data_IF_576506466924
#
_entry.id   IF_576506466924
#
_cell.length_a   1.000
_cell.length_b   1.000
_cell.length_c   1.000
_cell.angle_alpha   90.00
_cell.angle_beta   90.00
_cell.angle_gamma   90.00
#
_symmetry.space_group_name_H-M   'P 1'
#
loop_
_entity.id
_entity.type
_entity.pdbx_description
1 polymer ?
#
# COMPACT_ATOMS: atom_id res chain seq x y z
N UNK A 1 -38.38 -15.14 10.60
CA UNK A 1 -38.40 -16.72 9.88
C UNK A 1 -37.61 -17.44 11.76
N UNK A 2 -36.65 -17.33 12.00
CA UNK A 2 -36.56 -17.70 13.42
C UNK A 2 -37.88 -17.98 14.19
N UNK A 3 -38.24 -16.67 14.69
CA UNK A 3 -39.86 -16.35 15.54
C UNK A 3 -40.74 -17.32 15.26
N UNK A 4 -40.70 -17.96 14.04
CA UNK A 4 -41.97 -18.87 13.10
C UNK A 4 -41.22 -20.33 13.28
N UNK A 5 -40.12 -20.57 13.39
CA UNK A 5 -39.82 -21.84 13.29
C UNK A 5 -39.38 -22.41 14.54
N UNK A 6 -40.20 -23.10 14.71
CA UNK A 6 -40.71 -24.54 15.82
C UNK A 6 -39.66 -25.68 16.26
N UNK A 7 -38.75 -25.87 15.49
CA UNK A 7 -37.66 -27.03 15.65
C UNK A 7 -37.29 -26.66 16.96
N UNK A 8 -36.74 -28.01 17.65
CA UNK A 8 -36.12 -27.68 19.11
C UNK A 8 -34.88 -27.16 18.43
N UNK A 9 -34.36 -27.32 17.93
CA UNK A 9 -32.79 -26.46 17.63
C UNK A 9 -32.79 -25.62 16.97
N UNK A 10 -34.15 -24.68 17.06
CA UNK A 10 -34.22 -23.11 15.78
C UNK A 10 -33.62 -22.17 16.61
N UNK A 11 -32.79 -22.10 17.61
CA UNK A 11 -31.83 -20.99 18.25
C UNK A 11 -30.34 -21.48 17.34
N UNK A 12 -30.21 -22.53 17.42
CA UNK A 12 -28.60 -23.36 17.19
C UNK A 12 -28.85 -22.86 15.53
N UNK A 13 -29.69 -23.61 14.80
CA UNK A 13 -29.76 -22.71 13.22
C UNK A 13 -29.73 -21.57 13.45
N UNK A 14 -30.46 -20.81 13.98
CA UNK A 14 -30.31 -19.31 14.03
C UNK A 14 -28.36 -18.88 13.65
N UNK A 15 -27.94 -19.54 15.31
CA UNK A 15 -26.45 -19.20 15.41
C UNK A 15 -25.82 -19.68 14.00
N UNK A 16 -25.72 -20.87 13.69
CA UNK A 16 -24.97 -21.38 12.54
C UNK A 16 -25.18 -20.53 11.12
N UNK A 17 -26.38 -20.14 11.36
CA UNK A 17 -26.66 -19.41 9.90
C UNK A 17 -26.15 -18.08 9.55
N UNK A 18 -25.81 -17.19 11.50
CA UNK A 18 -25.56 -16.15 11.40
C UNK A 18 -23.65 -15.96 11.48
N UNK A 19 -23.32 -17.57 11.81
CA UNK A 19 -21.70 -17.34 11.78
C UNK A 19 -21.77 -17.41 10.66
N UNK A 20 -21.94 -18.24 9.74
CA UNK A 20 -22.07 -18.77 8.03
C UNK A 20 -22.40 -17.57 7.21
N UNK A 21 -22.75 -16.60 7.99
CA UNK A 21 -23.25 -15.02 6.78
C UNK A 21 -21.75 -14.22 6.79
N UNK A 22 -21.27 -13.90 5.29
CA UNK A 22 -20.15 -13.25 5.23
C UNK A 22 -19.85 -12.03 6.22
N UNK A 23 -21.33 -11.44 6.28
CA UNK A 23 -21.23 -10.28 7.13
C UNK A 23 -21.05 -10.49 8.62
N UNK A 24 -20.40 -11.69 9.29
CA UNK A 24 -19.71 -12.04 10.55
C UNK A 24 -18.23 -11.10 10.36
N UNK A 25 -17.52 -11.58 9.14
CA UNK A 25 -16.25 -10.83 9.49
C UNK A 25 -16.72 -9.48 9.54
N UNK A 26 -17.58 -8.81 8.71
CA UNK A 26 -17.57 -7.40 8.66
C UNK A 26 -17.92 -6.85 9.70
N UNK A 27 -18.80 -7.58 10.51
CA UNK A 27 -19.42 -7.18 11.68
C UNK A 27 -18.38 -6.89 12.87
N UNK A 28 -17.43 -8.54 12.80
CA UNK A 28 -16.31 -8.76 13.62
C UNK A 28 -14.96 -7.83 13.59
N UNK A 29 -15.10 -7.70 12.71
CA UNK A 29 -13.99 -7.18 12.00
C UNK A 29 -13.61 -5.66 12.22
N UNK A 30 -14.49 -4.75 12.31
CA UNK A 30 -14.75 -3.89 13.15
C UNK A 30 -13.74 -3.23 14.46
N UNK A 31 -14.51 -4.02 15.19
CA UNK A 31 -14.12 -4.28 16.40
C UNK A 31 -12.11 -4.03 16.76
N UNK A 32 -11.71 -5.32 15.80
CA UNK A 32 -10.51 -5.51 15.52
C UNK A 32 -9.75 -4.30 15.20
N UNK A 33 -10.76 -3.53 14.39
CA UNK A 33 -9.99 -2.07 13.40
C UNK A 33 -10.11 -1.36 13.99
N UNK A 34 -10.81 -1.38 15.10
CA UNK A 34 -11.06 0.21 16.20
C UNK A 34 -9.94 -0.17 16.95
N UNK A 35 -9.46 -1.28 17.28
CA UNK A 35 -8.27 -1.40 18.43
C UNK A 35 -7.00 -1.58 17.97
N UNK A 36 -7.00 -1.91 16.31
CA UNK A 36 -5.50 -1.52 16.00
C UNK A 36 -5.70 0.20 15.38
N UNK A 37 -6.54 0.87 15.46
CA UNK A 37 -6.47 2.06 14.76
C UNK A 37 -6.58 2.70 13.50
N UNK A 38 -7.08 1.78 12.76
CA UNK A 38 -7.09 1.63 11.34
C UNK A 38 -7.87 2.92 10.75
N UNK A 39 -7.35 3.46 9.49
CA UNK A 39 -8.01 4.14 9.22
C UNK A 39 -8.00 4.16 7.65
N UNK A 40 -8.65 4.75 6.73
CA UNK A 40 -8.79 5.03 5.32
C UNK A 40 -7.61 6.74 5.09
N UNK A 41 -7.37 6.98 5.88
CA UNK A 41 -6.54 8.44 5.62
C UNK A 41 -5.37 8.06 6.78
N UNK A 42 -4.86 9.37 6.84
CA UNK A 42 -3.28 9.68 7.69
C UNK A 42 -3.66 10.08 8.82
N UNK A 43 -4.93 10.37 9.08
CA UNK A 43 -5.55 10.59 10.46
C UNK A 43 -4.55 11.85 11.52
N UNK A 44 -3.82 12.81 10.41
CA UNK A 44 -3.11 14.42 11.58
C UNK A 44 -3.51 15.22 10.42
N UNK A 45 -2.88 16.22 11.02
CA UNK A 45 -3.60 17.82 10.22
C UNK A 45 -3.49 17.38 9.03
N UNK A 46 -2.90 17.05 7.62
CA UNK A 46 -3.16 16.74 6.56
C UNK A 46 -3.68 15.95 5.99
N UNK A 47 -5.02 15.07 6.25
CA UNK A 47 -5.24 14.31 6.35
C UNK A 47 -5.58 13.72 4.87
N UNK A 48 -4.59 13.13 4.06
CA UNK A 48 -4.23 12.42 2.84
C UNK A 48 -4.87 10.86 3.06
N UNK A 49 -5.39 10.30 1.49
CA UNK A 49 -5.60 8.90 1.85
C UNK A 49 -4.32 8.08 2.38
N UNK A 50 -4.33 7.18 2.95
CA UNK A 50 -3.85 5.72 2.90
C UNK A 50 -3.79 4.80 1.73
N UNK A 51 -2.91 5.45 1.05
CA UNK A 51 -3.01 3.77 -0.23
C UNK A 51 -3.12 2.61 0.06
N UNK A 52 -3.93 1.96 -0.42
CA UNK A 52 -3.86 0.48 -0.42
C UNK A 52 -4.68 -0.29 1.76
N UNK A 53 -4.89 0.77 2.25
CA UNK A 53 -4.95 0.36 4.03
C UNK A 53 -6.07 -0.75 4.01
N UNK A 54 -7.16 -0.30 2.72
CA UNK A 54 -8.24 -1.12 2.48
C UNK A 54 -7.89 -2.48 2.47
N UNK A 55 -6.52 -3.18 1.95
CA UNK A 55 -6.27 -4.51 1.58
C UNK A 55 -6.15 -5.17 3.40
N UNK A 56 -5.80 -4.35 4.13
CA UNK A 56 -5.65 -4.79 5.86
C UNK A 56 -6.81 -4.88 6.14
N UNK A 57 -8.11 -4.11 6.13
CA UNK A 57 -8.90 -4.43 6.46
C UNK A 57 -10.15 -5.11 5.90
N UNK A 58 -10.00 -6.00 4.61
CA UNK A 58 -10.55 -6.52 4.33
C UNK A 58 -9.78 -8.44 4.45
N UNK A 59 -8.66 -8.41 4.84
CA UNK A 59 -7.26 -9.43 5.61
C UNK A 59 -8.15 -9.32 6.52
N UNK A 60 -8.45 -8.70 7.82
CA UNK A 60 -9.10 -8.80 8.53
C UNK A 60 -10.71 -9.32 8.49
N UNK A 61 -11.30 -8.98 7.48
CA UNK A 61 -12.58 -9.30 7.47
C UNK A 61 -12.35 -10.89 7.01
N UNK A 62 -11.62 -11.08 6.07
CA UNK A 62 -11.39 -12.69 5.66
C UNK A 62 -11.08 -13.64 6.47
N UNK A 63 -10.04 -13.18 7.58
CA UNK A 63 -9.64 -13.59 8.61
C UNK A 63 -10.69 -13.99 9.64
N UNK A 64 -11.56 -13.31 10.18
CA UNK A 64 -12.69 -13.91 10.93
C UNK A 64 -13.77 -14.85 9.89
N UNK A 65 -13.87 -14.51 9.10
CA UNK A 65 -15.10 -15.36 7.78
C UNK A 65 -14.36 -16.69 7.59
N UNK A 66 -13.01 -16.79 7.97
CA UNK A 66 -12.03 -18.63 7.39
C UNK A 66 -11.87 -18.95 8.89
N UNK A 67 -12.46 -18.45 9.98
CA UNK A 67 -12.10 -18.99 11.53
C UNK A 67 -10.67 -18.97 11.63
N UNK A 68 -9.98 -17.75 11.15
CA UNK A 68 -8.30 -18.04 11.66
C UNK A 68 -7.62 -17.93 12.72
N UNK A 69 -6.90 -19.13 13.10
CA UNK A 69 -6.64 -19.25 14.33
C UNK A 69 -5.92 -18.01 15.09
N UNK A 70 -6.42 -17.52 16.20
CA UNK A 70 -6.05 -16.39 16.67
C UNK A 70 -4.58 -15.72 17.12
N UNK A 71 -3.71 -16.89 17.37
CA UNK A 71 -1.98 -17.20 17.11
C UNK A 71 -1.72 -17.04 16.04
N UNK A 72 -1.91 -17.32 14.65
CA UNK A 72 -1.43 -17.22 13.50
C UNK A 72 -2.13 -15.73 13.31
N UNK A 73 -2.68 -15.30 13.49
CA UNK A 73 -4.06 -13.97 12.83
C UNK A 73 -3.15 -13.07 13.95
N UNK A 74 -2.83 -13.02 14.83
CA UNK A 74 -1.64 -12.09 15.62
C UNK A 74 -0.59 -12.29 15.40
N UNK A 75 0.30 -13.36 14.71
CA UNK A 75 1.99 -13.34 14.28
C UNK A 75 1.91 -12.53 13.00
N UNK A 76 0.54 -13.25 12.14
CA UNK A 76 1.03 -12.37 10.84
C UNK A 76 0.73 -11.03 10.51
N UNK A 77 0.29 -10.32 11.52
CA UNK A 77 0.29 -8.75 11.51
C UNK A 77 1.37 -8.51 12.35
N UNK A 78 1.99 -8.81 13.47
CA UNK A 78 3.31 -8.36 13.77
C UNK A 78 4.50 -9.11 13.29
N UNK A 79 4.57 -10.50 12.23
CA UNK A 79 5.84 -10.57 11.96
C UNK A 79 5.62 -11.68 10.70
N UNK A 80 4.23 -11.58 9.63
CA UNK A 80 3.81 -11.52 8.70
C UNK A 80 4.72 -11.73 7.66
N UNK A 81 5.66 -11.15 6.96
CA UNK A 81 7.06 -10.76 6.48
C UNK A 81 8.51 -11.62 7.38
N UNK A 82 7.99 -11.98 8.00
CA UNK A 82 9.28 -12.62 8.87
C UNK A 82 8.99 -13.71 8.82
N UNK A 83 7.82 -14.94 8.43
CA UNK A 83 7.06 -16.25 8.83
C UNK A 83 7.97 -17.33 7.59
N UNK A 84 8.23 -18.16 7.88
CA UNK A 84 8.47 -19.38 7.01
C UNK A 84 8.24 -19.81 5.64
N UNK A 85 6.84 -19.42 5.48
CA UNK A 85 6.22 -19.15 4.91
C UNK A 85 5.41 -17.61 4.23
N UNK A 86 6.15 -16.79 3.66
CA UNK A 86 5.66 -15.67 3.03
C UNK A 86 4.52 -15.65 2.35
N UNK A 87 3.26 -15.03 2.28
CA UNK A 87 2.58 -14.93 1.10
C UNK A 87 2.17 -13.51 1.09
N UNK A 88 0.98 -13.19 0.38
CA UNK A 88 0.31 -12.01 0.03
C UNK A 88 -0.44 -11.73 0.96
N UNK A 89 -1.09 -12.56 2.04
CA UNK A 89 -2.23 -11.90 2.97
C UNK A 89 -0.92 -11.62 4.24
N UNK A 90 -0.25 -12.35 4.10
CA UNK A 90 1.20 -11.93 5.41
C UNK A 90 1.24 -10.88 5.25
N UNK A 91 1.79 -10.57 3.71
CA UNK A 91 2.19 -9.13 3.86
C UNK A 91 1.34 -8.21 4.39
N UNK A 92 0.56 -8.28 3.66
CA UNK A 92 -1.18 -7.49 3.92
C UNK A 92 -1.21 -7.27 5.48
N UNK A 93 -1.13 -9.05 6.16
CA UNK A 93 -0.91 -8.35 7.47
C UNK A 93 0.07 -7.32 8.53
N UNK A 94 1.20 -7.50 7.87
CA UNK A 94 2.14 -6.29 8.53
C UNK A 94 1.87 -5.05 7.79
N UNK A 95 1.09 -4.72 7.19
CA UNK A 95 0.76 -3.10 7.04
C UNK A 95 -0.10 -2.83 8.18
N UNK A 96 -0.38 -3.70 10.14
CA UNK A 96 -0.09 -3.22 10.63
C UNK A 96 0.84 -2.02 11.20
N UNK A 97 2.00 -2.02 11.41
CA UNK A 97 2.78 -1.17 11.50
C UNK A 97 2.48 0.48 9.96
N UNK A 98 1.39 0.12 9.62
CA UNK A 98 0.99 1.80 9.17
C UNK A 98 -0.08 1.72 9.26
N UNK A 99 -1.12 1.48 9.75
CA UNK A 99 -2.19 2.16 10.45
C UNK A 99 -2.45 3.22 11.15
N UNK A 100 -1.22 3.45 11.76
CA UNK A 100 -1.14 4.98 12.73
C UNK A 100 -0.96 6.23 12.42
N UNK A 101 -0.83 6.98 13.09
CA UNK A 101 -1.22 8.36 12.43
C UNK A 101 0.61 8.62 11.72
N UNK A 102 -0.02 9.36 10.75
CA UNK A 102 1.11 9.78 9.82
C UNK A 102 1.21 11.58 9.89
N UNK A 103 2.39 12.11 10.42
CA UNK A 103 2.39 13.27 10.07
C UNK A 103 3.28 13.75 8.90
N UNK A 104 2.92 13.92 7.84
CA UNK A 104 4.11 13.88 6.43
C UNK A 104 4.79 15.63 6.16
N UNK A 105 4.72 16.46 7.22
CA UNK A 105 5.14 17.77 7.21
C UNK A 105 5.75 18.21 9.18
N UNK A 106 6.22 17.16 9.51
CA UNK A 106 6.71 17.47 11.01
C UNK A 106 7.70 18.18 11.30
N UNK A 107 7.56 19.20 11.99
CA UNK A 107 8.74 20.63 12.31
C UNK A 107 9.38 20.03 12.86
N UNK A 108 9.54 19.08 13.30
CA UNK A 108 10.97 18.24 14.04
C UNK A 108 10.91 16.97 13.94
N UNK A 109 11.11 16.09 12.72
CA UNK A 109 11.50 15.33 12.30
C UNK A 109 11.59 14.03 13.09
N UNK A 110 12.74 14.36 14.26
CA UNK A 110 13.38 13.70 15.18
C UNK A 110 12.22 12.96 16.13
N UNK A 111 11.79 14.16 16.72
CA UNK A 111 10.52 14.10 17.64
C UNK A 111 9.02 13.31 16.98
N UNK A 112 9.21 13.38 15.80
CA UNK A 112 7.68 13.00 14.84
C UNK A 112 8.43 11.62 15.59
N UNK A 113 9.55 11.23 14.74
CA UNK A 113 9.59 9.75 14.45
C UNK A 113 9.78 9.00 15.84
N UNK A 114 10.38 9.62 17.19
CA UNK A 114 10.11 8.98 18.56
C UNK A 114 8.10 8.62 18.93
N UNK A 115 7.47 10.06 17.76
CA UNK A 115 6.42 9.79 18.18
C UNK A 115 5.30 8.57 17.53
N UNK A 116 6.08 8.45 16.48
CA UNK A 116 5.23 6.94 16.06
C UNK A 116 5.98 5.81 16.36
N UNK A 117 6.46 5.57 17.05
CA UNK A 117 7.14 4.57 18.19
C UNK A 117 6.49 3.97 18.94
N UNK A 118 6.34 5.25 20.24
CA UNK A 118 5.31 5.42 20.76
C UNK A 118 4.43 4.96 20.62
N UNK A 119 3.49 5.64 19.53
CA UNK A 119 2.32 5.09 18.66
C UNK A 119 2.13 3.29 18.80
N UNK A 120 3.58 2.81 18.11
CA UNK A 120 3.14 1.74 17.82
C UNK A 120 3.54 1.07 18.85
N UNK A 121 4.55 0.97 20.09
CA UNK A 121 4.28 0.33 21.48
C UNK A 121 2.93 0.57 22.26
N UNK A 122 2.39 1.77 22.06
CA UNK A 122 1.12 1.96 22.75
C UNK A 122 -0.02 1.08 21.95
N UNK A 123 -0.09 0.92 20.73
CA UNK A 123 -1.50 0.42 20.42
C UNK A 123 -0.66 -1.41 21.10
N UNK A 124 0.73 -1.78 20.25
CA UNK A 124 0.71 -3.04 20.47
C UNK A 124 0.64 -3.90 21.85
N UNK A 125 1.17 -2.72 22.77
CA UNK A 125 1.21 -3.24 24.55
C UNK A 125 -0.47 -3.54 24.63
N UNK A 126 -1.31 -2.85 24.49
CA UNK A 126 -3.25 -2.58 24.70
C UNK A 126 -3.69 -3.36 24.10
N UNK A 127 -3.50 -4.37 22.73
CA UNK A 127 -4.12 -5.00 21.93
C UNK A 127 -3.90 -6.13 21.94
N UNK A 128 -2.46 -6.47 22.35
CA UNK A 128 -2.34 -7.91 21.87
C UNK A 128 -1.93 -8.38 23.29
N UNK A 129 -0.78 -7.01 24.13
CA UNK A 129 -0.65 -7.97 25.83
C UNK A 129 -1.66 -7.49 26.70
N UNK A 130 -2.32 -6.63 26.03
CA UNK A 130 -3.83 -6.25 27.49
C UNK A 130 -3.06 -5.42 28.51
N UNK A 131 -2.16 -4.29 28.00
CA UNK A 131 -0.93 -4.07 29.16
C UNK A 131 -1.04 -2.33 28.50
N UNK A 132 -1.14 -1.38 29.22
CA UNK A 132 -0.85 0.07 29.06
C UNK A 132 0.62 0.38 29.35
N UNK A 133 1.18 0.55 28.69
CA UNK A 133 2.80 0.62 28.52
C UNK A 133 2.98 2.25 28.83
N UNK A 134 2.30 2.94 28.52
CA UNK A 134 2.30 4.24 27.88
C UNK A 134 3.28 5.20 29.15
N UNK A 135 2.41 5.26 30.57
CA UNK A 135 2.96 5.22 31.60
C UNK A 135 4.56 5.48 31.71
N UNK A 136 5.27 4.00 31.18
CA UNK A 136 6.57 3.59 31.62
C UNK A 136 7.19 4.61 30.65
N UNK A 137 6.84 5.02 29.46
CA UNK A 137 7.82 5.98 28.95
C UNK A 137 8.18 7.15 29.37
N UNK A 138 7.91 7.79 30.52
CA UNK A 138 8.24 9.07 31.85
C UNK A 138 8.86 8.69 32.84
N UNK A 139 8.28 7.32 33.44
CA UNK A 139 8.69 6.64 35.06
C UNK A 139 8.24 5.61 34.74
N UNK A 140 8.70 4.71 36.15
CA UNK A 140 8.34 3.47 36.31
C UNK A 140 6.51 3.39 36.34
N UNK A 141 6.42 2.46 35.67
CA UNK A 141 4.67 2.08 35.70
C UNK A 141 3.97 2.05 36.96
N UNK A 142 3.27 2.43 37.18
CA UNK A 142 2.37 3.45 38.40
C UNK A 142 1.91 2.15 39.16
N UNK A 143 1.39 0.69 38.56
CA UNK A 143 0.79 -0.64 39.31
C UNK A 143 1.34 -1.62 38.94
N UNK A 144 1.92 -1.66 37.50
CA UNK A 144 2.53 -3.00 37.24
C UNK A 144 3.46 -2.96 37.18
N UNK A 145 4.73 -3.57 37.86
CA UNK A 145 5.86 -3.79 37.89
C UNK A 145 7.05 -3.65 36.74
N UNK A 146 6.52 -2.86 35.72
CA UNK A 146 7.14 -2.39 34.39
C UNK A 146 8.02 -1.04 34.64
N UNK A 147 9.80 -1.46 34.49
CA UNK A 147 11.22 -0.60 34.36
C UNK A 147 11.15 0.39 33.15
N UNK A 148 10.88 1.38 34.13
CA UNK A 148 11.10 2.72 32.54
C UNK A 148 11.79 2.07 31.78
N UNK A 149 13.24 1.64 31.59
CA UNK A 149 14.48 0.97 30.57
C UNK A 149 13.63 -0.03 30.08
N UNK A 150 12.55 -1.12 30.35
CA UNK A 150 11.75 -1.95 29.68
C UNK A 150 10.79 -1.17 28.66
N UNK A 151 10.21 -0.33 28.93
CA UNK A 151 9.59 0.47 27.87
C UNK A 151 10.53 0.93 26.99
N UNK A 152 11.59 1.17 27.10
CA UNK A 152 12.53 1.54 26.02
C UNK A 152 13.13 0.31 25.42
N UNK A 153 13.62 -1.02 25.43
CA UNK A 153 14.06 -2.20 25.13
C UNK A 153 12.87 -2.82 24.63
N UNK A 154 11.34 -2.36 24.96
CA UNK A 154 10.11 -2.77 24.15
C UNK A 154 10.33 -1.99 22.84
N UNK A 155 10.11 -0.53 22.83
CA UNK A 155 10.61 0.47 21.75
C UNK A 155 11.24 -0.26 20.68
N UNK A 156 13.12 -0.45 21.45
CA UNK A 156 13.91 -1.21 20.22
C UNK A 156 13.51 -2.32 19.25
N UNK A 157 12.87 -3.20 19.30
CA UNK A 157 12.22 -3.97 18.78
C UNK A 157 11.54 -3.42 17.64
N UNK A 158 10.75 -2.24 17.48
CA UNK A 158 10.13 -1.66 16.29
C UNK A 158 11.49 -0.40 15.67
N UNK A 159 12.48 -0.05 16.05
CA UNK A 159 13.47 0.04 15.47
C UNK A 159 13.84 0.26 14.41
N UNK A 160 13.79 -1.16 14.06
CA UNK A 160 13.67 -1.16 12.43
C UNK A 160 12.94 -0.85 11.65
N UNK A 161 11.57 -0.23 11.91
CA UNK A 161 10.57 -0.30 11.44
C UNK A 161 10.91 1.23 9.72
N UNK A 162 10.72 1.10 8.56
CA UNK A 162 10.94 2.03 8.28
C UNK A 162 10.08 3.43 8.35
N UNK A 163 10.50 4.39 8.43
CA UNK A 163 9.83 5.57 8.70
C UNK A 163 8.80 5.75 7.25
N UNK A 164 7.49 6.33 7.52
CA UNK A 164 6.49 7.03 6.71
C UNK A 164 7.21 7.38 5.68
N UNK A 165 7.09 7.41 4.18
CA UNK A 165 7.13 8.06 3.23
C UNK A 165 7.53 9.75 3.43
N UNK A 166 8.26 10.53 2.33
CA UNK A 166 8.47 12.03 2.92
C UNK A 166 7.09 12.68 2.09
N UNK A 167 6.95 13.89 2.32
CA UNK A 167 6.70 14.45 1.27
C UNK A 167 6.09 14.76 -0.17
N UNK A 168 5.21 14.54 -0.27
CA UNK A 168 4.83 14.03 -1.80
C UNK A 168 5.05 12.79 -2.70
N UNK A 169 6.04 11.52 -1.57
CA UNK A 169 6.01 10.43 -2.43
C UNK A 169 5.62 9.27 -1.18
N UNK A 170 3.93 9.10 -1.44
CA UNK A 170 3.41 8.26 -0.71
C UNK A 170 3.36 6.68 -0.92
N UNK A 171 4.39 6.42 -2.01
CA UNK A 171 4.87 5.28 -3.04
C UNK A 171 6.05 4.53 -1.80
N UNK A 172 7.38 5.56 -1.80
CA UNK A 172 8.59 5.28 -0.86
C UNK A 172 8.39 4.65 0.39
N UNK A 173 8.51 3.02 0.62
CA UNK A 173 8.48 3.13 2.24
C UNK A 173 7.15 2.42 2.44
N UNK A 174 5.95 3.16 1.96
CA UNK A 174 4.77 2.75 2.25
C UNK A 174 3.83 1.66 1.46
N UNK A 175 4.69 1.26 1.11
CA UNK A 175 3.60 0.10 -0.59
C UNK A 175 4.79 -1.31 -0.43
N UNK A 176 4.55 -2.64 -0.28
CA UNK A 176 5.09 -3.07 -1.19
C UNK A 176 4.56 -3.94 -2.54
N UNK A 177 5.11 -4.36 -3.58
CA UNK A 177 4.39 -4.29 -4.21
C UNK A 177 4.56 -6.49 -3.75
N UNK A 178 2.90 -6.87 -4.03
CA UNK A 178 2.52 -8.04 -3.66
C UNK A 178 2.05 -8.77 -5.06
N UNK A 179 2.73 -8.36 -6.38
CA UNK A 179 1.95 -8.87 -7.64
C UNK A 179 2.30 -9.84 -7.41
N UNK A 180 1.57 -11.26 -7.73
CA UNK A 180 1.91 -12.75 -7.98
C UNK A 180 3.38 -12.49 -9.09
N UNK A 181 4.21 -13.59 -8.96
CA UNK A 181 5.40 -13.53 -9.70
C UNK A 181 4.99 -13.78 -11.39
N UNK A 182 4.07 -14.19 -11.87
CA UNK A 182 3.44 -15.12 -13.04
C UNK A 182 3.17 -13.29 -13.89
N UNK A 183 2.57 -12.59 -12.94
CA UNK A 183 1.81 -11.40 -13.42
C UNK A 183 2.95 -10.43 -13.53
N UNK A 184 3.59 -10.30 -12.35
CA UNK A 184 5.02 -9.12 -12.65
C UNK A 184 5.95 -9.66 -13.29
N UNK A 185 6.09 -11.20 -13.63
CA UNK A 185 6.42 -11.28 -15.47
C UNK A 185 6.04 -10.64 -16.66
N UNK A 186 4.86 -10.81 -17.07
CA UNK A 186 4.16 -10.17 -17.49
C UNK A 186 3.89 -8.70 -17.52
N UNK A 187 4.37 -8.22 -16.61
CA UNK A 187 4.18 -6.50 -16.29
C UNK A 187 5.56 -6.18 -16.74
N UNK A 188 6.67 -7.05 -16.60
CA UNK A 188 8.16 -6.73 -17.03
C UNK A 188 8.32 -6.84 -18.53
N UNK A 189 7.46 -7.54 -19.11
CA UNK A 189 7.64 -8.28 -20.27
C UNK A 189 6.65 -6.85 -21.24
N UNK A 190 5.24 -6.36 -20.75
CA UNK A 190 4.83 -5.39 -21.00
C UNK A 190 5.80 -3.91 -21.34
N UNK A 191 6.15 -3.88 -20.03
CA UNK A 191 6.78 -2.66 -19.79
C UNK A 191 8.30 -2.48 -21.06
N UNK A 192 9.17 -3.64 -21.19
CA UNK A 192 10.07 -3.56 -21.87
C UNK A 192 9.52 -3.65 -23.64
N UNK A 193 8.37 -4.57 -23.58
CA UNK A 193 7.88 -4.30 -25.29
C UNK A 193 7.69 -2.61 -25.19
N UNK A 194 7.05 -1.87 -24.08
CA UNK A 194 6.18 -0.25 -24.16
C UNK A 194 7.95 0.70 -24.39
N UNK A 195 8.79 0.03 -23.62
CA UNK A 195 9.84 0.93 -23.77
C UNK A 195 10.58 0.83 -24.88
N UNK A 196 10.60 -0.72 -25.86
CA UNK A 196 11.50 -0.70 -26.93
C UNK A 196 10.22 0.37 -27.99
N UNK A 197 9.29 0.00 -28.00
CA UNK A 197 8.55 1.00 -28.95
C UNK A 197 8.96 2.31 -28.90
N UNK A 198 8.29 3.12 -27.34
CA UNK A 198 9.11 4.41 -27.13
C UNK A 198 10.73 4.56 -27.57
N UNK A 199 11.56 3.56 -27.40
CA UNK A 199 12.90 4.13 -27.46
C UNK A 199 12.85 4.19 -29.20
N UNK A 200 12.21 3.52 -29.92
CA UNK A 200 12.39 3.06 -31.44
C UNK A 200 11.69 4.57 -32.19
N UNK A 201 10.20 4.85 -31.54
CA UNK A 201 9.59 6.10 -32.01
C UNK A 201 10.40 7.21 -31.45
N UNK A 202 10.95 7.36 -30.21
CA UNK A 202 11.96 8.17 -30.20
C UNK A 202 13.17 8.67 -30.80
N UNK A 203 13.58 7.57 -31.51
CA UNK A 203 14.69 7.14 -32.38
C UNK A 203 14.18 8.56 -33.89
N UNK A 204 13.26 7.77 -34.08
CA UNK A 204 12.39 8.68 -35.44
C UNK A 204 12.31 9.87 -34.92
N UNK A 205 11.33 10.68 -33.78
CA UNK A 205 11.64 11.89 -33.60
C UNK A 205 13.16 12.79 -33.43
N UNK A 206 13.65 12.55 -32.77
CA UNK A 206 14.69 12.78 -33.12
C UNK A 206 15.74 13.03 -34.70
N UNK A 207 15.35 12.12 -35.23
CA UNK A 207 15.86 12.52 -36.58
C UNK A 207 14.86 13.43 -37.29
N UNK A 208 14.02 13.82 -37.29
CA UNK A 208 13.04 14.93 -37.61
C UNK A 208 13.34 15.82 -36.65
N UNK A 209 13.53 15.88 -35.88
CA UNK A 209 14.23 16.69 -34.79
C UNK A 209 15.38 17.77 -35.19
N UNK A 210 16.24 17.09 -35.67
CA UNK A 210 17.46 17.43 -36.07
C UNK A 210 17.24 18.36 -37.66
N UNK A 211 15.96 17.93 -38.16
CA UNK A 211 15.48 18.47 -39.47
C UNK A 211 15.07 20.03 -39.29
N UNK A 212 14.36 20.52 -38.59
CA UNK A 212 13.32 21.25 -37.77
C UNK A 212 14.66 22.51 -37.10
N UNK A 213 13.89 23.54 -37.61
CA UNK A 213 14.56 25.06 -37.61
C UNK A 213 15.22 25.11 -36.28
N UNK A 214 16.11 25.71 -35.92
CA UNK A 214 16.55 25.90 -34.59
C UNK A 214 16.00 26.05 -33.08
N UNK A 215 14.61 26.98 -33.59
CA UNK A 215 14.25 27.52 -32.57
C UNK A 215 12.93 26.28 -32.21
N UNK A 216 12.51 25.55 -32.78
CA UNK A 216 11.86 24.37 -32.81
C UNK A 216 12.42 23.19 -31.77
N UNK A 217 14.23 23.00 -32.32
CA UNK A 217 14.88 22.28 -31.54
C UNK A 217 15.35 22.33 -30.23
N UNK A 218 15.23 23.76 -29.93
CA UNK A 218 15.07 23.90 -28.49
C UNK A 218 14.05 24.04 -27.51
N UNK A 219 12.80 23.87 -28.52
CA UNK A 219 11.81 23.97 -27.92
C UNK A 219 11.03 22.34 -27.80
N UNK A 220 12.21 21.44 -28.34
CA UNK A 220 11.66 20.06 -28.40
C UNK A 220 12.59 19.57 -26.78
N UNK A 221 13.54 20.66 -26.47
CA UNK A 221 14.11 19.97 -24.80
C UNK A 221 13.66 20.62 -23.74
N UNK A 222 12.02 21.37 -24.40
CA UNK A 222 11.22 21.88 -22.53
C UNK A 222 10.17 21.08 -22.60
N UNK A 223 9.09 21.15 -21.71
CA UNK A 223 8.17 20.74 -21.83
C UNK A 223 7.02 20.59 -22.48
N UNK A 224 7.59 21.63 -23.62
CA UNK A 224 6.43 21.78 -24.80
C UNK A 224 6.70 20.63 -26.00
N UNK A 225 7.94 19.95 -25.63
CA UNK A 225 8.18 18.96 -26.86
C UNK A 225 6.96 17.97 -27.20
N UNK A 226 6.36 17.47 -26.58
CA UNK A 226 4.76 16.94 -26.68
C UNK A 226 3.70 17.57 -27.97
N UNK A 227 4.13 18.90 -27.59
CA UNK A 227 3.77 19.77 -28.45
C UNK A 227 3.88 20.05 -29.65
N UNK A 228 5.03 20.03 -29.72
CA UNK A 228 5.84 20.26 -30.78
C UNK A 228 6.05 18.92 -31.76
N UNK A 229 6.15 17.98 -31.36
CA UNK A 229 5.81 16.43 -31.82
C UNK A 229 4.33 16.53 -32.95
N UNK A 230 3.55 16.75 -31.98
CA UNK A 230 1.91 16.73 -32.79
C UNK A 230 1.75 18.18 -33.67
N UNK A 231 2.33 19.16 -33.77
CA UNK A 231 2.35 19.95 -35.04
C UNK A 231 3.01 19.79 -35.87
N UNK A 232 3.94 19.79 -35.66
CA UNK A 232 4.90 19.70 -36.73
C UNK A 232 6.24 18.18 -37.26
N UNK A 233 5.91 17.00 -36.63
CA UNK A 233 6.84 16.10 -36.68
C UNK A 233 6.33 15.63 -38.18
N UNK A 234 5.38 15.45 -38.72
CA UNK A 234 4.68 14.92 -39.50
C UNK A 234 5.28 15.58 -41.11
N UNK A 235 5.63 17.05 -40.91
CA UNK A 235 6.51 17.87 -42.14
C UNK A 235 7.82 17.58 -42.40
N UNK A 236 9.01 16.48 -40.99
CA UNK A 236 10.27 16.61 -40.89
C UNK A 236 10.42 15.10 -41.26
N UNK A 237 9.49 14.37 -41.72
CA UNK A 237 9.90 12.70 -41.65
C UNK A 237 9.60 12.58 -43.26
N UNK A 238 11.07 11.50 -43.23
CA UNK A 238 10.53 10.90 -45.15
C UNK A 238 9.63 9.98 -45.24
N UNK A 239 8.96 9.31 -46.00
CA UNK A 239 7.69 8.63 -46.10
C UNK A 239 8.02 7.29 -45.39
N UNK A 240 9.11 6.77 -45.88
CA UNK A 240 9.57 6.10 -44.72
C UNK A 240 9.63 5.70 -43.44
N UNK A 241 10.07 6.77 -42.81
CA UNK A 241 10.19 7.48 -41.22
C UNK A 241 8.66 7.83 -40.99
N UNK A 242 8.12 8.10 -41.92
CA UNK A 242 6.20 8.21 -41.20
C UNK A 242 5.45 6.88 -40.96
N UNK A 243 5.95 6.07 -42.17
CA UNK A 243 5.12 4.85 -42.24
C UNK A 243 5.79 4.09 -40.58
N UNK A 244 7.26 4.62 -40.57
CA UNK A 244 7.50 3.14 -39.56
C UNK A 244 6.89 3.74 -37.97
N UNK A 245 6.68 5.35 -38.30
CA UNK A 245 6.48 5.90 -36.79
C UNK A 245 4.82 5.79 -36.52
N UNK A 246 4.19 5.92 -37.57
CA UNK A 246 2.59 4.79 -37.55
C UNK A 246 2.52 3.58 -37.27
N UNK A 247 3.48 2.92 -37.60
CA UNK A 247 3.47 1.26 -37.62
C UNK A 247 3.69 1.24 -35.72
N UNK A 248 4.71 1.78 -35.37
CA UNK A 248 5.10 1.52 -33.89
C UNK A 248 3.86 2.27 -32.89
N UNK A 249 3.21 3.28 -33.32
CA UNK A 249 2.47 3.89 -32.76
C UNK A 249 1.09 3.03 -32.39
N UNK A 250 0.87 2.69 -33.71
CA UNK A 250 -0.40 1.56 -33.92
C UNK A 250 0.01 -0.19 -32.64
N UNK A 251 1.65 -0.18 -33.00
CA UNK A 251 1.84 -1.53 -32.28
C UNK A 251 1.78 -1.05 -30.64
N UNK A 252 2.04 0.64 -30.42
CA UNK A 252 1.88 1.08 -28.73
C UNK A 252 0.60 0.75 -28.27
N UNK A 253 -0.39 1.31 -29.13
CA UNK A 253 -2.03 1.42 -28.89
C UNK A 253 -2.48 -0.19 -29.19
N UNK A 254 -1.92 -0.93 -29.60
CA UNK A 254 -2.16 -2.33 -29.40
C UNK A 254 -2.18 -3.41 -28.36
N UNK A 255 -0.67 -2.94 -27.84
CA UNK A 255 0.04 -3.21 -26.69
C UNK A 255 -0.68 -2.73 -25.59
N UNK A 256 -0.81 -1.48 -25.51
CA UNK A 256 -1.62 -0.73 -24.47
C UNK A 256 -3.18 -1.22 -24.45
N UNK A 257 -3.85 -1.43 -25.02
CA UNK A 257 -5.32 -2.02 -25.10
C UNK A 257 -5.23 -3.50 -24.49
N UNK A 258 -4.35 -4.41 -24.93
CA UNK A 258 -3.45 -5.96 -24.43
C UNK A 258 -3.31 -5.80 -23.02
N UNK A 259 -3.53 -4.62 -22.16
CA UNK A 259 -3.02 -4.70 -20.89
C UNK A 259 -3.74 -4.90 -19.75
#
# INVERSE_FOLDING_TARGET
QFVNDSSPDAYEKLVDRLLDSPRYGERWARHWLDLVRYADTNSFERDGAKPNAWRFRDYVIRSFNEDKPYSQFIKEQLAGDELDQVTNDTIIATGYYRLGLWDDEPADPLLSYYNELDDIVSTTSQVFLGLTLNCARCHEHKIDPVPHEDYYRFMAFFHGLNSYGTRGDQLSFNQTDITAPELAAKYAKYDQQKNDLKHRMHAIEETAIKKMPGVDQRRSETRERGKLLKEKLAEYLEPDESQAYQGLKEKLKQLEADR
#
